data_IF_896519073438
#
_entry.id   IF_896519073438
#
_cell.length_a   1.000
_cell.length_b   1.000
_cell.length_c   1.000
_cell.angle_alpha   90.00
_cell.angle_beta   90.00
_cell.angle_gamma   90.00
#
_symmetry.space_group_name_H-M   'P 1'
#
loop_
_entity.id
_entity.type
_entity.pdbx_description
1 polymer ?
#
# COMPACT_ATOMS: atom_id res chain seq x y z
N UNK A 1 -17.72 3.55 -3.73
CA UNK A 1 -17.42 4.16 -2.59
C UNK A 1 -17.63 2.90 -1.81
N UNK A 2 -16.35 2.07 -1.07
CA UNK A 2 -16.86 0.80 -0.26
C UNK A 2 -17.60 1.18 0.78
N UNK A 3 -18.67 0.13 1.65
CA UNK A 3 -19.76 0.76 2.60
C UNK A 3 -18.98 -1.10 3.21
N UNK A 4 -18.50 -0.22 4.98
CA UNK A 4 -18.60 -1.61 6.01
C UNK A 4 -19.85 -1.38 6.88
N UNK A 5 -20.27 -2.46 7.18
CA UNK A 5 -21.21 -2.99 8.00
C UNK A 5 -20.63 -3.44 8.79
N UNK A 6 -20.79 -3.67 10.52
CA UNK A 6 -20.03 -4.15 11.40
C UNK A 6 -21.57 -4.61 12.46
N UNK A 7 -21.48 -5.47 12.84
CA UNK A 7 -22.51 -6.12 13.10
C UNK A 7 -22.47 -6.40 14.50
N UNK A 8 -23.24 -6.52 15.84
CA UNK A 8 -23.30 -6.87 17.00
C UNK A 8 -21.80 -6.24 17.81
N UNK A 9 -21.84 -4.92 17.69
CA UNK A 9 -20.60 -4.11 18.33
C UNK A 9 -21.09 -3.97 19.60
N UNK A 10 -19.93 -4.59 20.48
CA UNK A 10 -20.30 -4.27 21.74
C UNK A 10 -20.56 -2.86 22.39
N UNK A 11 -21.66 -2.77 23.07
CA UNK A 11 -22.41 -1.37 23.69
C UNK A 11 -21.32 -0.41 23.85
N UNK A 12 -20.14 -1.00 25.03
CA UNK A 12 -18.86 0.18 25.76
C UNK A 12 -17.91 -0.13 24.33
N UNK A 13 -18.22 -0.49 23.46
CA UNK A 13 -16.70 -0.31 21.82
C UNK A 13 -17.35 1.13 20.92
N UNK A 14 -19.01 1.36 21.62
CA UNK A 14 -19.61 2.15 21.01
C UNK A 14 -19.36 3.33 21.51
N UNK A 15 -19.77 3.25 22.88
CA UNK A 15 -19.76 4.49 23.59
C UNK A 15 -18.62 5.24 23.81
N UNK A 16 -17.30 4.36 23.43
CA UNK A 16 -15.82 4.94 23.82
C UNK A 16 -15.49 5.17 22.38
N UNK A 17 -16.09 5.16 21.24
CA UNK A 17 -16.12 5.39 19.88
C UNK A 17 -16.30 6.82 19.61
N UNK A 18 -17.98 6.93 20.33
CA UNK A 18 -18.24 7.97 20.27
C UNK A 18 -17.77 9.41 21.30
N UNK A 19 -17.11 8.82 22.47
CA UNK A 19 -16.13 9.90 22.81
C UNK A 19 -15.35 10.18 22.43
N UNK A 20 -14.39 9.37 21.92
CA UNK A 20 -13.45 9.35 20.95
C UNK A 20 -13.52 11.24 19.26
N UNK A 21 -14.73 10.19 19.07
CA UNK A 21 -15.37 11.40 17.49
C UNK A 21 -15.26 12.59 18.40
N UNK A 22 -15.89 12.79 19.46
CA UNK A 22 -16.54 14.03 20.26
C UNK A 22 -15.85 14.90 20.13
N UNK A 23 -14.31 13.89 21.06
CA UNK A 23 -13.21 14.41 21.61
C UNK A 23 -12.20 15.31 20.09
N UNK A 24 -11.88 14.56 19.20
CA UNK A 24 -11.73 15.06 17.95
C UNK A 24 -12.59 15.71 17.18
N UNK A 25 -13.81 16.53 17.56
CA UNK A 25 -14.18 17.08 17.09
C UNK A 25 -15.08 16.42 15.52
N UNK A 26 -15.26 15.46 15.13
CA UNK A 26 -14.97 14.60 13.92
C UNK A 26 -16.62 13.92 14.41
N UNK A 27 -17.45 13.26 13.04
CA UNK A 27 -18.49 12.53 13.03
C UNK A 27 -18.10 10.97 13.35
N UNK A 28 -19.17 10.23 13.95
CA UNK A 28 -18.63 8.89 14.16
C UNK A 28 -18.10 7.77 13.22
N UNK A 29 -18.32 7.85 11.74
CA UNK A 29 -18.18 7.51 10.59
C UNK A 29 -17.07 8.04 10.32
N UNK A 30 -16.28 9.11 10.36
CA UNK A 30 -15.07 9.96 10.07
C UNK A 30 -14.05 9.28 11.32
N UNK A 31 -14.31 9.11 12.78
CA UNK A 31 -13.16 8.50 13.39
C UNK A 31 -12.95 6.93 13.19
N UNK A 32 -13.71 5.79 12.91
CA UNK A 32 -13.96 4.65 12.68
C UNK A 32 -13.22 4.69 11.43
N UNK A 33 -13.47 5.63 10.02
CA UNK A 33 -12.57 5.38 9.29
C UNK A 33 -11.09 6.01 9.47
N UNK A 34 -10.79 6.48 10.26
CA UNK A 34 -9.58 7.12 10.46
C UNK A 34 -8.76 5.94 11.30
N UNK A 35 -9.27 5.17 12.34
CA UNK A 35 -9.29 3.64 13.15
C UNK A 35 -8.62 3.05 12.46
N UNK A 36 -9.54 2.64 10.72
CA UNK A 36 -9.60 1.67 10.31
C UNK A 36 -8.31 1.76 9.09
N UNK A 37 -8.07 3.28 9.08
CA UNK A 37 -6.76 3.25 7.85
C UNK A 37 -5.91 3.32 8.87
N UNK A 38 -5.59 4.21 10.26
CA UNK A 38 -4.71 3.58 11.18
C UNK A 38 -3.93 2.14 10.79
N UNK A 39 -5.35 1.52 11.48
CA UNK A 39 -4.79 -0.07 11.51
C UNK A 39 -4.48 -0.89 10.30
N UNK A 40 -4.85 -0.44 9.17
CA UNK A 40 -4.85 -1.63 7.94
C UNK A 40 -3.75 -0.77 7.01
N UNK A 41 -2.86 0.73 7.42
CA UNK A 41 -1.90 1.19 6.88
C UNK A 41 -0.63 1.23 7.96
N UNK A 42 -0.79 1.40 9.11
CA UNK A 42 0.08 0.82 10.18
C UNK A 42 0.73 -0.16 9.15
N UNK A 43 1.93 0.10 8.78
CA UNK A 43 2.99 -0.95 8.44
C UNK A 43 3.62 -1.74 9.55
N UNK A 44 4.01 -2.57 10.09
CA UNK A 44 3.92 -3.19 11.33
C UNK A 44 5.63 -2.74 11.54
N UNK A 45 5.88 -2.41 12.42
CA UNK A 45 7.15 -2.31 13.11
C UNK A 45 8.23 -3.29 12.82
N UNK A 46 8.81 -2.60 11.52
CA UNK A 46 10.24 -3.47 10.74
C UNK A 46 9.38 -3.84 9.03
N UNK A 47 8.48 -3.39 8.91
CA UNK A 47 7.43 -3.83 7.87
C UNK A 47 7.61 -2.96 6.37
N UNK A 48 8.50 -2.08 6.21
CA UNK A 48 8.97 -1.42 4.80
C UNK A 48 8.42 -2.69 4.02
N UNK A 49 7.18 -2.77 2.87
CA UNK A 49 6.99 -3.40 2.18
C UNK A 49 8.29 -3.69 1.35
N UNK A 50 8.72 -4.69 0.87
CA UNK A 50 9.77 -5.25 0.46
C UNK A 50 10.01 -4.97 -0.79
N UNK A 51 8.70 -4.69 -1.63
CA UNK A 51 8.72 -3.38 -2.56
C UNK A 51 9.14 -1.85 -1.82
N UNK A 52 9.18 -0.91 -1.39
CA UNK A 52 9.30 -0.13 -0.63
C UNK A 52 10.78 0.08 -1.04
N UNK A 53 11.52 -0.78 0.43
CA UNK A 53 12.76 -1.39 0.28
C UNK A 53 13.56 -1.55 -0.81
N UNK A 54 13.24 -2.58 -1.81
CA UNK A 54 13.46 -2.54 -2.97
C UNK A 54 13.08 -1.78 -4.05
N UNK A 55 12.47 -0.72 -3.81
CA UNK A 55 12.25 0.76 -4.67
C UNK A 55 13.16 1.40 -3.92
N UNK A 56 13.93 2.07 -3.29
CA UNK A 56 14.37 2.59 -2.64
C UNK A 56 16.28 1.99 -2.80
N UNK A 57 16.64 1.01 -2.85
CA UNK A 57 17.73 0.51 -3.21
C UNK A 57 18.06 0.23 -4.43
N UNK A 58 16.99 0.24 -5.68
CA UNK A 58 16.72 0.31 -7.32
C UNK A 58 17.43 1.79 -7.15
N UNK A 59 16.85 2.53 -6.79
CA UNK A 59 16.73 4.33 -6.74
C UNK A 59 18.28 4.45 -6.33
N UNK A 60 18.59 4.09 -5.38
CA UNK A 60 19.72 4.24 -5.05
C UNK A 60 21.08 3.74 -5.65
N UNK A 61 20.80 2.84 -6.65
CA UNK A 61 21.53 1.81 -7.07
C UNK A 61 21.98 2.40 -8.95
N UNK A 62 20.60 3.23 -9.04
CA UNK A 62 20.47 3.90 -10.66
C UNK A 62 22.00 5.45 -10.46
N UNK A 63 21.92 5.71 -9.06
CA UNK A 63 22.71 7.01 -9.29
C UNK A 63 24.19 6.70 -8.98
N UNK A 64 24.74 5.79 -8.70
CA UNK A 64 26.01 5.15 -8.54
C UNK A 64 26.78 5.04 -10.18
N UNK A 65 27.94 5.69 -10.55
CA UNK A 65 28.68 5.70 -11.57
C UNK A 65 28.96 4.34 -12.09
N UNK A 66 28.53 3.84 -13.42
CA UNK A 66 28.90 2.47 -13.60
C UNK A 66 28.40 1.25 -13.27
N UNK A 67 27.00 1.17 -12.55
CA UNK A 67 26.09 0.34 -12.28
C UNK A 67 25.48 0.57 -13.49
N UNK A 68 25.43 -0.53 -14.81
CA UNK A 68 24.61 -0.43 -15.83
C UNK A 68 22.83 -1.33 -15.07
N UNK A 69 21.93 -0.85 -15.24
CA UNK A 69 20.63 -1.53 -14.26
C UNK A 69 20.70 -2.44 -15.24
N UNK A 70 21.05 -3.95 -15.15
CA UNK A 70 21.05 -5.10 -15.53
C UNK A 70 19.67 -5.43 -16.02
N UNK A 71 19.37 -5.16 -17.38
CA UNK A 71 18.04 -5.50 -17.89
C UNK A 71 17.66 -6.53 -17.29
N UNK A 72 16.30 -6.28 -16.61
CA UNK A 72 15.51 -7.23 -15.84
C UNK A 72 15.32 -8.78 -17.06
N UNK A 73 15.77 -10.00 -16.68
CA UNK A 73 15.67 -11.13 -18.13
C UNK A 73 14.04 -11.04 -18.13
N UNK A 74 13.29 -10.70 -17.19
CA UNK A 74 11.98 -10.51 -17.31
C UNK A 74 11.84 -9.25 -18.94
N UNK A 75 12.08 -8.51 -18.30
CA UNK A 75 12.06 -7.00 -19.45
C UNK A 75 12.25 -7.62 -20.96
N UNK A 76 13.99 -8.40 -20.62
CA UNK A 76 14.44 -8.74 -22.25
C UNK A 76 13.46 -9.72 -22.84
N UNK A 77 12.67 -10.65 -21.37
CA UNK A 77 11.94 -11.06 -22.30
C UNK A 77 10.67 -11.01 -22.86
N UNK A 78 10.05 -10.31 -21.89
CA UNK A 78 8.77 -9.25 -22.76
C UNK A 78 9.08 -8.47 -23.78
N UNK A 79 9.98 -7.93 -24.27
CA UNK A 79 10.55 -7.52 -25.57
C UNK A 79 10.60 -8.87 -26.57
N UNK A 80 11.43 -9.47 -26.01
CA UNK A 80 11.80 -10.78 -27.04
C UNK A 80 9.92 -11.22 -27.22
N UNK A 81 8.90 -11.54 -26.22
CA UNK A 81 7.43 -12.15 -27.07
C UNK A 81 7.10 -11.09 -27.80
N UNK A 82 7.13 -9.48 -27.29
CA UNK A 82 6.99 -8.22 -27.99
C UNK A 82 6.89 -8.51 -29.44
N UNK A 83 8.63 -8.75 -29.65
CA UNK A 83 9.14 -9.12 -31.18
C UNK A 83 8.42 -9.80 -31.73
N UNK A 84 8.38 -11.46 -31.57
CA UNK A 84 7.49 -12.80 -31.96
C UNK A 84 5.94 -12.10 -32.51
N UNK A 85 5.15 -11.43 -31.89
CA UNK A 85 3.79 -11.57 -31.86
C UNK A 85 3.54 -10.55 -32.87
N UNK A 86 4.41 -9.60 -33.15
CA UNK A 86 4.54 -8.42 -34.29
C UNK A 86 5.13 -9.02 -35.47
N UNK A 87 6.10 -10.26 -35.83
CA UNK A 87 6.31 -10.96 -36.84
C UNK A 87 4.93 -12.23 -37.59
N UNK A 88 4.14 -12.20 -36.60
CA UNK A 88 3.26 -13.07 -36.94
C UNK A 88 2.04 -12.41 -37.54
N UNK A 89 1.90 -11.18 -38.12
CA UNK A 89 1.19 -10.83 -39.28
C UNK A 89 1.80 -9.67 -40.25
#
# INVERSE_FOLDING_TARGET
>A
MATLSVRNLPDEVQSVLRQRAAQAGVSMEAEVRSILIRACTALPPGGERLSGVLANIQRWSRQLPGMVASHSAVDDFLAERRRERAKEW
#
